data_IF_662802254648
#
_entry.id   IF_662802254648
#
_cell.length_a   1.000
_cell.length_b   1.000
_cell.length_c   1.000
_cell.angle_alpha   90.00
_cell.angle_beta   90.00
_cell.angle_gamma   90.00
#
_symmetry.space_group_name_H-M   'P 1'
#
loop_
_entity.id
_entity.type
_entity.pdbx_description
1 polymer ?
#
# COMPACT_ATOMS: atom_id res chain seq x y z
N UNK A 1 -2.67 21.56 1.76
CA UNK A 1 -0.73 21.82 2.19
C UNK A 1 -0.65 23.04 2.87
N UNK A 2 -0.05 23.37 3.75
CA UNK A 2 0.82 24.95 3.40
C UNK A 2 1.40 24.30 2.33
N UNK A 3 1.53 24.44 1.11
CA UNK A 3 2.55 23.76 0.26
C UNK A 3 3.99 24.72 0.74
N UNK A 4 4.40 23.34 0.68
CA UNK A 4 6.13 23.67 0.74
C UNK A 4 6.53 24.52 -0.45
N UNK A 5 7.16 25.45 -0.25
CA UNK A 5 7.70 26.31 -1.13
C UNK A 5 7.98 26.15 -2.54
N UNK A 6 7.43 26.04 -3.62
CA UNK A 6 7.52 25.46 -4.64
C UNK A 6 9.82 25.68 -4.80
N UNK A 7 10.13 27.17 -4.61
CA UNK A 7 11.94 26.81 -4.19
C UNK A 7 12.37 25.86 -3.79
N UNK A 8 11.47 25.42 -2.24
CA UNK A 8 12.12 24.49 -1.48
C UNK A 8 11.82 22.59 -2.07
N UNK A 9 10.86 22.70 -2.68
CA UNK A 9 10.57 21.26 -3.58
C UNK A 9 11.48 21.31 -5.04
N UNK A 10 11.61 22.56 -5.43
CA UNK A 10 13.00 22.46 -7.02
C UNK A 10 14.37 22.32 -6.21
N UNK A 11 14.86 22.96 -4.59
CA UNK A 11 16.02 22.47 -4.11
C UNK A 11 16.26 21.44 -3.89
N UNK A 12 15.59 20.65 -3.61
CA UNK A 12 15.09 19.09 -3.09
C UNK A 12 14.88 18.51 -3.88
N UNK A 13 14.36 18.57 -5.63
CA UNK A 13 14.79 17.93 -6.55
C UNK A 13 15.84 18.16 -7.44
N UNK A 14 16.54 19.31 -7.26
CA UNK A 14 18.28 19.68 -7.93
C UNK A 14 19.09 18.77 -7.40
N UNK A 15 18.70 18.62 -5.52
CA UNK A 15 20.09 18.04 -4.90
C UNK A 15 19.84 16.22 -5.30
N UNK A 16 18.79 16.05 -4.98
CA UNK A 16 18.66 14.55 -5.53
C UNK A 16 19.09 14.13 -6.83
N UNK A 17 18.57 14.93 -8.19
CA UNK A 17 18.96 14.78 -9.53
C UNK A 17 21.10 14.80 -9.00
N UNK A 18 21.45 16.11 -8.40
CA UNK A 18 22.90 15.66 -8.73
C UNK A 18 23.41 14.84 -8.29
N UNK A 19 22.85 14.06 -7.01
CA UNK A 19 23.31 12.91 -6.14
C UNK A 19 23.21 11.62 -7.23
N UNK A 20 22.47 11.14 -7.95
CA UNK A 20 22.14 10.46 -8.82
C UNK A 20 23.14 10.66 -9.84
N UNK A 21 23.29 11.74 -10.37
CA UNK A 21 24.01 11.94 -11.57
C UNK A 21 25.53 11.98 -10.99
N UNK A 22 25.68 12.74 -10.05
CA UNK A 22 26.78 11.73 -9.20
C UNK A 22 27.52 10.51 -9.46
N UNK A 23 26.67 9.78 -8.31
CA UNK A 23 26.26 7.73 -8.07
C UNK A 23 26.73 7.55 -9.73
N UNK A 24 25.99 7.93 -10.77
CA UNK A 24 25.49 7.13 -12.08
C UNK A 24 26.57 7.62 -12.67
N UNK A 25 27.77 8.63 -12.39
CA UNK A 25 29.21 9.05 -13.97
C UNK A 25 30.67 8.29 -12.62
N UNK A 26 30.31 7.91 -11.45
CA UNK A 26 31.28 6.75 -11.04
C UNK A 26 31.94 5.96 -11.99
N UNK A 27 30.52 4.93 -12.56
CA UNK A 27 30.96 4.04 -13.72
C UNK A 27 31.15 2.81 -13.67
N UNK A 28 30.93 2.78 -11.91
CA UNK A 28 31.51 1.15 -11.06
C UNK A 28 30.22 0.11 -11.22
N UNK A 29 29.24 0.53 -11.54
CA UNK A 29 28.13 -0.94 -12.01
C UNK A 29 27.69 -1.07 -13.30
N UNK A 30 27.42 -2.31 -13.47
CA UNK A 30 26.83 -3.31 -14.38
C UNK A 30 25.87 -2.88 -14.45
N UNK A 31 24.79 -2.43 -13.33
CA UNK A 31 23.19 -2.80 -13.16
C UNK A 31 23.00 -1.67 -12.19
N UNK A 32 21.96 -0.45 -11.99
CA UNK A 32 21.94 0.18 -11.00
C UNK A 32 19.87 -0.03 -10.62
N UNK A 33 19.05 -0.09 -10.00
CA UNK A 33 18.12 -0.57 -9.41
C UNK A 33 17.84 0.39 -8.51
N UNK A 34 16.53 1.22 -8.76
CA UNK A 34 15.52 2.02 -8.51
C UNK A 34 14.37 1.85 -7.69
N UNK A 35 13.91 1.85 -6.66
CA UNK A 35 12.64 1.47 -6.22
C UNK A 35 12.08 2.74 -6.61
N UNK A 36 10.66 3.10 -7.09
CA UNK A 36 10.12 4.17 -7.72
C UNK A 36 8.60 3.78 -7.24
N UNK A 37 8.06 3.70 -6.23
CA UNK A 37 6.77 4.23 -6.18
C UNK A 37 5.71 5.11 -6.60
N UNK A 38 6.32 5.76 -6.26
CA UNK A 38 5.52 7.23 -6.92
C UNK A 38 5.49 7.20 -8.62
N UNK A 39 6.67 6.47 -9.20
CA UNK A 39 6.51 6.90 -10.77
C UNK A 39 5.25 6.75 -11.57
N UNK A 40 4.74 5.76 -10.65
CA UNK A 40 3.29 5.25 -11.07
C UNK A 40 2.03 6.63 -11.81
N UNK A 41 2.10 7.68 -10.90
CA UNK A 41 1.74 8.85 -10.93
C UNK A 41 1.72 9.69 -11.63
N UNK A 42 3.25 9.44 -12.23
CA UNK A 42 3.79 10.28 -13.08
C UNK A 42 2.96 10.60 -14.28
N UNK A 43 2.79 11.86 -15.18
CA UNK A 43 2.01 11.57 -16.39
C UNK A 43 2.90 10.92 -17.66
N UNK A 44 2.57 11.29 -18.83
CA UNK A 44 3.39 10.33 -20.16
C UNK A 44 4.85 11.33 -20.53
N UNK A 45 4.68 12.47 -20.32
CA UNK A 45 5.49 13.56 -20.63
C UNK A 45 6.73 13.49 -19.40
N UNK A 46 6.37 13.57 -18.32
CA UNK A 46 7.40 13.24 -17.14
C UNK A 46 8.06 12.14 -16.98
N UNK A 47 7.12 10.73 -17.63
CA UNK A 47 7.74 9.34 -17.91
C UNK A 47 9.00 9.55 -18.64
N UNK A 48 8.49 10.01 -20.09
CA UNK A 48 9.44 10.32 -21.11
C UNK A 48 10.97 11.38 -20.83
N UNK A 49 10.66 12.32 -19.63
CA UNK A 49 11.83 12.74 -19.53
C UNK A 49 12.56 12.23 -18.66
N UNK A 50 11.91 11.52 -18.00
CA UNK A 50 12.34 10.21 -16.67
C UNK A 50 13.59 9.14 -17.39
N UNK A 51 13.00 8.90 -18.85
CA UNK A 51 13.50 7.84 -19.42
C UNK A 51 15.06 8.49 -20.17
N UNK A 52 14.13 9.17 -21.18
CA UNK A 52 15.44 10.22 -21.60
C UNK A 52 16.35 10.92 -20.67
N UNK A 53 16.32 11.00 -19.09
CA UNK A 53 17.55 11.49 -18.35
C UNK A 53 18.26 10.12 -18.38
N UNK A 54 17.65 8.66 -17.87
CA UNK A 54 18.44 7.74 -17.61
C UNK A 54 19.20 6.87 -18.73
N UNK A 55 18.67 7.24 -19.83
CA UNK A 55 19.19 6.80 -21.01
C UNK A 55 20.55 7.27 -21.02
N UNK A 56 21.00 8.39 -20.67
CA UNK A 56 22.24 9.49 -20.92
C UNK A 56 23.20 8.64 -20.08
N UNK A 57 23.32 7.11 -19.28
CA UNK A 57 23.43 6.76 -18.08
C UNK A 57 23.70 5.27 -18.25
N UNK A 58 22.42 4.78 -18.74
CA UNK A 58 22.32 3.50 -18.85
C UNK A 58 21.95 3.15 -20.46
N UNK A 59 22.18 1.93 -20.85
CA UNK A 59 22.08 1.41 -22.65
C UNK A 59 21.07 0.72 -22.67
N UNK A 60 20.24 0.14 -21.37
CA UNK A 60 19.03 -0.38 -21.11
C UNK A 60 18.21 0.13 -19.68
N UNK A 61 16.91 0.26 -20.58
CA UNK A 61 16.18 0.70 -19.00
C UNK A 61 15.11 -0.65 -18.84
N UNK A 62 15.06 -0.87 -17.56
CA UNK A 62 14.13 -2.10 -17.57
C UNK A 62 13.04 -1.63 -16.64
N UNK A 63 11.39 -1.99 -16.61
CA UNK A 63 10.74 -1.50 -15.59
C UNK A 63 9.88 -2.54 -15.37
N UNK A 64 9.97 -2.84 -13.83
CA UNK A 64 9.22 -3.87 -13.42
C UNK A 64 8.01 -3.45 -12.90
N UNK A 65 6.46 -4.23 -13.54
CA UNK A 65 5.72 -3.99 -12.83
C UNK A 65 4.95 -4.90 -12.19
N UNK A 66 4.34 -4.85 -10.81
CA UNK A 66 3.76 -5.44 -10.44
C UNK A 66 2.02 -5.50 -10.35
N UNK A 67 1.65 -6.58 -10.83
CA UNK A 67 0.26 -6.48 -11.36
C UNK A 67 -0.64 -7.66 -9.84
N UNK A 68 -1.04 -6.83 -9.36
CA UNK A 68 -2.19 -7.12 -8.13
C UNK A 68 -3.99 -7.86 -8.10
N UNK A 69 -4.36 -8.53 -8.01
CA UNK A 69 -6.05 -8.91 -7.91
C UNK A 69 -6.44 -7.56 -7.54
N UNK A 70 -7.17 -6.45 -8.28
CA UNK A 70 -7.54 -5.38 -8.33
C UNK A 70 -8.13 -4.77 -6.62
N UNK A 71 -9.26 -6.02 -6.47
CA UNK A 71 -10.21 -6.36 -5.33
C UNK A 71 -8.90 -6.09 -4.09
N UNK A 72 -7.93 -7.01 -3.80
CA UNK A 72 -6.96 -6.97 -2.72
C UNK A 72 -6.04 -5.91 -2.92
N UNK A 73 -5.64 -5.18 -4.39
CA UNK A 73 -4.91 -3.84 -4.38
C UNK A 73 -5.60 -3.11 -3.68
N UNK A 74 -7.55 -2.75 -3.87
CA UNK A 74 -7.72 -1.63 -3.57
C UNK A 74 -7.92 -1.88 -2.35
N UNK A 75 -7.99 -2.80 -2.01
CA UNK A 75 -8.21 -3.15 -0.38
C UNK A 75 -6.82 -2.96 0.67
N UNK A 76 -5.82 -2.75 0.19
CA UNK A 76 -4.60 -2.31 0.71
C UNK A 76 -4.37 -0.54 0.17
N UNK A 77 -4.48 -0.39 -0.76
CA UNK A 77 -4.49 1.26 -0.76
C UNK A 77 -5.73 1.78 0.04
N UNK A 78 -6.72 1.47 0.37
CA UNK A 78 -7.93 1.92 1.24
C UNK A 78 -7.12 2.10 2.38
N UNK A 79 -6.54 0.95 3.22
CA UNK A 79 -5.81 0.80 4.43
C UNK A 79 -4.61 2.14 4.37
N UNK A 80 -4.01 2.52 3.41
CA UNK A 80 -2.92 3.21 3.04
C UNK A 80 -3.76 4.77 2.96
N UNK A 81 -4.99 5.37 2.71
CA UNK A 81 -5.58 6.37 2.39
C UNK A 81 -6.25 6.43 3.52
N UNK A 82 -6.51 5.58 4.60
CA UNK A 82 -7.17 5.93 5.74
C UNK A 82 -6.15 5.99 6.90
N UNK A 83 -4.87 5.64 6.37
CA UNK A 83 -3.50 5.44 7.37
C UNK A 83 -3.57 7.14 7.19
N UNK A 84 -3.74 7.86 5.95
CA UNK A 84 -3.83 9.12 5.38
C UNK A 84 -4.84 10.39 6.06
N UNK A 85 -5.75 9.05 6.96
CA UNK A 85 -6.51 10.35 7.59
C UNK A 85 -8.19 10.49 6.41
N UNK A 86 -8.28 9.85 5.55
CA UNK A 86 -9.28 9.71 5.21
C UNK A 86 -10.49 8.92 5.27
N UNK A 87 -11.66 8.65 5.26
CA UNK A 87 -12.56 7.75 6.03
C UNK A 87 -13.43 6.71 4.92
N UNK A 88 -13.03 5.65 5.27
CA UNK A 88 -13.93 4.67 5.11
C UNK A 88 -15.13 4.75 3.49
N UNK A 89 -16.12 5.91 4.59
CA UNK A 89 -17.37 6.57 3.83
C UNK A 89 -17.13 6.88 2.60
N UNK A 90 -16.11 7.74 1.89
CA UNK A 90 -15.57 8.10 1.02
C UNK A 90 -14.86 7.57 0.18
N UNK A 91 -14.35 5.81 0.78
CA UNK A 91 -13.31 5.31 -0.32
C UNK A 91 -14.65 3.96 -0.62
N UNK A 92 -15.70 3.82 0.15
CA UNK A 92 -16.74 3.30 -0.29
C UNK A 92 -17.47 3.51 -1.35
N UNK A 93 -17.91 4.83 -1.33
CA UNK A 93 -18.54 5.88 -2.71
C UNK A 93 -17.69 5.38 -3.55
N UNK A 94 -16.92 5.80 -3.39
CA UNK A 94 -15.46 5.61 -5.03
C UNK A 94 -14.24 4.84 -4.39
N UNK A 95 -14.17 3.54 -4.75
CA UNK A 95 -12.90 2.79 -4.54
C UNK A 95 -11.89 2.98 -5.44
N UNK A 96 -10.88 3.11 -4.41
CA UNK A 96 -9.21 3.64 -5.27
C UNK A 96 -8.69 2.63 -6.30
N UNK A 97 -9.52 2.50 -7.39
CA UNK A 97 -9.22 1.08 -7.80
C UNK A 97 -7.78 1.25 -8.96
N UNK A 98 -6.88 0.39 -9.13
CA UNK A 98 -5.46 0.59 -9.46
C UNK A 98 -5.26 1.20 -11.21
N UNK A 99 -6.38 1.33 -12.39
CA UNK A 99 -6.45 1.71 -13.16
C UNK A 99 -5.48 1.29 -14.11
N UNK A 100 -5.37 0.12 -14.08
CA UNK A 100 -4.00 -1.01 -15.00
C UNK A 100 -4.24 -0.46 -16.23
N UNK A 101 -4.98 -0.44 -17.43
CA UNK A 101 -4.84 -0.04 -18.89
C UNK A 101 -4.38 1.04 -19.38
N UNK A 102 -4.74 2.51 -17.93
CA UNK A 102 -4.14 3.56 -18.73
C UNK A 102 -2.92 3.69 -17.69
N UNK A 103 -2.50 3.06 -16.99
CA UNK A 103 -1.18 3.12 -16.28
C UNK A 103 0.11 2.59 -16.87
N UNK A 104 -0.33 1.34 -17.49
CA UNK A 104 0.61 0.53 -18.33
C UNK A 104 0.72 0.75 -20.04
N UNK A 105 -0.52 1.22 -20.13
CA UNK A 105 0.07 2.10 -21.66
C UNK A 105 0.44 3.21 -21.77
N UNK A 106 0.60 3.89 -21.06
CA UNK A 106 1.17 4.93 -20.32
C UNK A 106 2.89 4.79 -20.42
N UNK A 107 3.22 4.07 -19.54
CA UNK A 107 4.75 3.11 -19.91
C UNK A 107 5.16 1.90 -20.66
N UNK A 108 4.23 1.51 -21.52
CA UNK A 108 4.54 0.98 -22.85
C UNK A 108 4.95 2.14 -23.92
N UNK A 109 4.39 3.40 -23.92
CA UNK A 109 4.34 4.51 -24.91
C UNK A 109 5.51 4.87 -25.03
N UNK A 110 6.46 5.09 -23.50
CA UNK A 110 7.43 5.33 -23.28
C UNK A 110 8.63 4.29 -23.38
N UNK A 111 8.54 3.70 -22.85
CA UNK A 111 9.75 2.20 -22.44
C UNK A 111 9.20 1.36 -23.36
N UNK A 112 8.69 1.04 -24.28
CA UNK A 112 9.09 -0.25 -25.47
C UNK A 112 8.08 -1.78 -24.53
N UNK A 113 6.97 -2.14 -24.91
CA UNK A 113 6.66 -3.37 -24.10
C UNK A 113 7.61 -4.62 -23.42
N UNK A 114 8.74 -4.41 -24.88
CA UNK A 114 9.41 -5.47 -24.39
C UNK A 114 10.76 -4.89 -23.46
N UNK A 115 10.94 -3.92 -23.05
CA UNK A 115 11.20 -3.41 -21.70
C UNK A 115 10.66 -3.39 -20.68
N UNK A 116 9.67 -3.71 -20.56
CA UNK A 116 8.63 -4.12 -19.77
C UNK A 116 8.09 -5.21 -19.03
N UNK A 117 8.42 -5.86 -17.65
CA UNK A 117 8.63 -7.31 -17.16
C UNK A 117 7.58 -6.61 -16.18
N UNK A 118 6.12 -7.81 -16.12
CA UNK A 118 4.83 -8.38 -15.40
C UNK A 118 5.36 -8.92 -14.43
N UNK A 119 5.01 -8.90 -13.16
CA UNK A 119 4.85 -9.73 -12.09
C UNK A 119 3.36 -9.87 -11.68
N UNK A 120 3.34 -11.06 -11.05
CA UNK A 120 1.74 -11.27 -10.64
C UNK A 120 1.97 -11.21 -9.03
N UNK A 121 1.67 -10.46 -8.50
CA UNK A 121 1.86 -10.33 -6.87
C UNK A 121 1.58 -11.97 -6.05
N UNK A 122 0.32 -12.38 -6.55
CA UNK A 122 -0.51 -13.77 -5.85
C UNK A 122 0.19 -14.69 -6.07
N UNK A 123 1.09 -15.05 -7.62
CA UNK A 123 2.51 -16.00 -7.85
C UNK A 123 3.47 -15.76 -6.84
N UNK A 124 4.05 -14.48 -7.05
CA UNK A 124 5.29 -14.31 -6.45
C UNK A 124 5.25 -14.56 -5.06
N UNK A 125 4.10 -14.08 -4.29
CA UNK A 125 3.77 -14.39 -2.47
C UNK A 125 3.78 -15.80 -2.47
N UNK A 126 3.57 -16.59 -3.15
CA UNK A 126 3.94 -18.33 -3.03
C UNK A 126 5.06 -18.73 -3.14
N UNK A 127 5.73 -18.10 -4.12
CA UNK A 127 7.14 -18.54 -3.95
C UNK A 127 7.79 -18.97 -2.53
N UNK A 128 8.89 -19.45 -2.49
CA UNK A 128 10.14 -19.26 -1.97
C UNK A 128 10.43 -17.79 -1.55
N UNK A 129 10.68 -17.35 -0.29
CA UNK A 129 11.15 -15.83 -0.40
C UNK A 129 9.88 -14.57 -1.20
N UNK A 130 8.92 -15.64 -1.33
CA UNK A 130 8.04 -14.24 -1.68
C UNK A 130 8.00 -13.59 -3.26
N UNK A 131 7.67 -12.23 -2.95
CA UNK A 131 7.36 -11.61 -4.01
C UNK A 131 9.19 -10.88 -4.11
N UNK A 132 9.97 -10.80 -3.13
CA UNK A 132 11.40 -10.58 -3.16
C UNK A 132 12.20 -11.72 -4.23
N UNK A 133 11.50 -12.98 -4.00
CA UNK A 133 12.15 -13.88 -5.20
C UNK A 133 12.06 -13.35 -6.63
N UNK A 134 11.09 -13.25 -6.94
CA UNK A 134 10.71 -13.01 -8.44
C UNK A 134 11.57 -11.96 -8.94
N UNK A 135 11.28 -10.73 -8.07
CA UNK A 135 12.32 -9.67 -7.67
C UNK A 135 13.80 -10.03 -8.46
N UNK A 136 14.81 -11.08 -7.05
CA UNK A 136 15.52 -11.08 -7.56
C UNK A 136 16.19 -12.30 -8.70
N UNK A 137 15.10 -12.89 -9.13
CA UNK A 137 15.27 -13.46 -10.35
C UNK A 137 15.19 -13.00 -11.17
N UNK A 138 14.29 -11.33 -11.63
CA UNK A 138 14.45 -10.71 -12.75
C UNK A 138 16.07 -10.34 -12.77
N UNK A 139 16.57 -9.73 -11.50
CA UNK A 139 17.87 -9.48 -11.74
C UNK A 139 19.11 -10.33 -11.70
N UNK A 140 18.95 -11.49 -11.73
CA UNK A 140 19.78 -12.54 -12.21
C UNK A 140 20.04 -12.97 -11.04
N UNK A 141 20.50 -12.73 -9.94
CA UNK A 141 20.61 -13.38 -8.55
C UNK A 141 20.43 -14.69 -8.38
N UNK A 142 21.12 -15.38 -8.30
CA UNK A 142 20.75 -16.61 -7.85
C UNK A 142 21.81 -17.26 -6.52
N UNK A 143 22.61 -16.87 -6.27
CA UNK A 143 23.21 -16.78 -4.88
C UNK A 143 22.14 -17.03 -3.48
N UNK A 144 21.82 -18.39 -3.14
CA UNK A 144 21.12 -18.94 -2.12
C UNK A 144 21.33 -18.19 -1.07
N UNK A 145 23.02 -18.47 -0.94
CA UNK A 145 23.16 -17.67 0.77
C UNK A 145 22.57 -16.15 0.99
N UNK A 146 22.93 -15.40 -0.41
CA UNK A 146 22.47 -13.68 -0.18
C UNK A 146 20.89 -13.73 -0.25
N UNK A 147 20.38 -14.94 -0.89
CA UNK A 147 18.47 -14.76 -0.34
C UNK A 147 18.34 -15.27 1.17
N UNK A 148 18.90 -16.40 1.21
CA UNK A 148 18.82 -16.77 2.61
C UNK A 148 19.15 -15.07 3.76
N UNK A 149 20.23 -14.39 3.42
CA UNK A 149 20.26 -13.17 4.77
C UNK A 149 19.58 -12.27 4.38
N UNK A 150 18.69 -12.17 3.31
CA UNK A 150 17.77 -11.03 3.19
C UNK A 150 16.61 -11.61 3.72
N UNK A 151 16.22 -13.11 3.90
CA UNK A 151 15.10 -13.49 4.88
C UNK A 151 15.86 -13.16 6.57
N UNK A 152 16.75 -13.68 6.79
CA UNK A 152 16.67 -12.98 8.27
C UNK A 152 16.62 -12.36 8.55
N UNK A 153 16.41 -10.97 7.54
CA UNK A 153 16.38 -9.37 8.18
C UNK A 153 14.87 -8.94 7.37
N UNK A 154 14.20 -9.76 7.30
CA UNK A 154 12.62 -9.72 6.82
C UNK A 154 11.98 -9.86 7.99
N UNK A 155 12.12 -9.18 9.18
CA UNK A 155 11.50 -8.58 10.13
C UNK A 155 10.30 -7.80 10.36
N UNK A 156 10.16 -7.60 9.46
CA UNK A 156 9.02 -6.36 9.11
C UNK A 156 7.57 -7.14 8.06
N UNK A 157 6.53 -7.88 9.35
CA UNK A 157 5.21 -8.20 8.32
C UNK A 157 4.41 -6.78 7.86
N UNK A 158 4.11 -6.77 6.75
CA UNK A 158 3.24 -6.29 6.31
C UNK A 158 2.18 -5.76 7.27
N UNK A 159 2.05 -4.71 8.02
CA UNK A 159 1.25 -3.92 8.85
C UNK A 159 -0.03 -3.91 8.56
N UNK A 160 -1.02 -4.72 7.94
CA UNK A 160 -2.39 -4.50 7.84
C UNK A 160 -3.05 -4.51 8.67
N UNK A 161 -4.48 -3.15 9.09
CA UNK A 161 -4.98 -3.28 9.91
C UNK A 161 -6.03 -4.46 9.96
N UNK A 162 -6.49 -4.70 11.33
CA UNK A 162 -7.27 -6.25 11.83
C UNK A 162 -8.67 -4.87 11.28
N UNK A 163 -10.06 -5.55 11.05
CA UNK A 163 -10.91 -5.10 10.86
C UNK A 163 -11.64 -3.93 11.77
N UNK A 164 -11.30 -4.30 12.91
CA UNK A 164 -11.56 -3.52 14.18
C UNK A 164 -10.58 -2.10 14.27
N UNK A 165 -9.40 -2.79 14.28
CA UNK A 165 -8.53 -1.48 14.07
C UNK A 165 -8.73 -0.43 12.89
N UNK A 166 -8.93 -1.02 11.77
CA UNK A 166 -9.31 0.17 10.49
C UNK A 166 -10.44 1.03 10.61
N UNK A 167 -11.77 0.36 11.69
CA UNK A 167 -13.07 0.58 12.24
C UNK A 167 -12.72 1.77 12.91
N UNK A 168 -11.55 1.51 14.36
CA UNK A 168 -11.47 2.49 14.90
C UNK A 168 -10.53 3.91 14.23
N UNK A 169 -9.64 3.55 13.48
CA UNK A 169 -9.40 4.80 12.75
C UNK A 169 -10.11 5.46 12.37
N UNK A 170 -11.05 5.14 11.22
CA UNK A 170 -12.28 5.82 10.56
C UNK A 170 -12.70 6.72 11.36
N UNK A 171 -13.06 6.30 12.23
CA UNK A 171 -14.16 6.86 13.55
C UNK A 171 -12.91 8.02 13.99
N UNK A 172 -11.67 7.88 14.66
CA UNK A 172 -11.08 8.35 14.12
C UNK A 172 -11.15 10.21 13.61
N UNK A 173 -10.88 9.75 12.21
CA UNK A 173 -10.52 10.59 11.32
C UNK A 173 -11.92 10.96 10.90
N UNK A 174 -13.37 10.49 11.24
CA UNK A 174 -14.71 11.37 11.36
C UNK A 174 -14.47 12.45 12.34
N UNK A 175 -14.53 11.64 13.99
CA UNK A 175 -14.45 12.57 14.70
C UNK A 175 -13.44 13.33 15.34
N UNK A 176 -12.12 13.38 15.18
CA UNK A 176 -11.15 14.13 15.42
C UNK A 176 -10.16 14.08 14.08
N UNK A 177 -10.20 14.44 13.02
CA UNK A 177 -9.61 14.75 11.57
C UNK A 177 -8.45 14.99 11.86
N UNK A 178 -7.80 14.50 11.01
CA UNK A 178 -6.22 14.06 10.85
C UNK A 178 -5.20 15.43 10.60
N UNK A 179 -6.45 15.88 10.03
CA UNK A 179 -6.11 17.21 9.11
C UNK A 179 -7.47 18.38 9.29
N UNK A 180 -6.88 19.32 10.41
CA UNK A 180 -8.11 20.61 10.15
C UNK A 180 -8.44 21.45 8.87
N UNK A 181 -6.96 21.45 8.59
CA UNK A 181 -6.98 22.21 7.21
C UNK A 181 -6.00 21.66 6.31
N UNK A 182 -6.12 21.85 5.10
CA UNK A 182 -5.05 21.44 3.95
C UNK A 182 -3.62 20.94 4.34
N UNK A 183 -3.18 20.26 5.00
CA UNK A 183 -1.61 20.45 5.07
C UNK A 183 -1.33 20.83 6.83
N UNK A 184 -2.30 21.33 7.30
CA UNK A 184 -2.57 21.50 9.12
C UNK A 184 -2.95 20.43 9.24
N UNK A 185 -1.79 19.67 10.47
CA UNK A 185 -2.46 18.09 11.03
C UNK A 185 -2.54 18.86 11.97
N UNK A 186 -3.74 17.92 13.23
CA UNK A 186 -4.29 18.27 14.06
C UNK A 186 -3.39 17.45 15.34
N UNK A 187 -3.17 18.74 16.07
CA UNK A 187 -2.38 18.64 17.08
C UNK A 187 -3.19 17.16 18.49
N UNK A 188 -4.03 17.35 18.07
CA UNK A 188 -4.87 15.88 18.97
C UNK A 188 -4.53 14.77 18.21
N UNK A 189 -3.90 14.49 17.45
CA UNK A 189 -3.50 13.28 16.75
C UNK A 189 -2.44 13.39 16.87
N UNK A 190 -1.63 11.92 16.48
CA UNK A 190 -0.49 11.39 16.06
C UNK A 190 -0.60 9.98 15.36
N UNK A 191 -0.60 10.03 14.24
CA UNK A 191 -0.33 9.03 13.08
C UNK A 191 0.34 7.72 13.86
N UNK A 192 1.70 8.46 14.02
CA UNK A 192 2.64 7.58 14.49
C UNK A 192 2.27 6.45 15.69
N UNK A 193 1.80 6.92 16.79
CA UNK A 193 1.57 6.52 18.13
C UNK A 193 0.00 5.96 17.89
N UNK A 194 -0.87 5.83 17.02
CA UNK A 194 -2.13 5.31 16.56
C UNK A 194 -1.68 4.23 16.43
N UNK A 195 -1.30 4.09 15.49
CA UNK A 195 -0.62 3.06 14.48
C UNK A 195 0.17 2.28 15.20
N UNK A 196 0.75 2.49 16.23
CA UNK A 196 1.70 1.54 17.22
C UNK A 196 0.63 0.79 17.48
N UNK A 197 -0.68 1.51 18.36
CA UNK A 197 -1.77 0.44 18.32
C UNK A 197 -2.42 0.02 18.49
N UNK A 198 -3.02 0.54 16.90
CA UNK A 198 -3.66 -0.20 16.19
C UNK A 198 -3.79 -1.61 15.50
N UNK A 199 -2.17 -1.67 15.29
CA UNK A 199 -1.17 -2.79 14.55
C UNK A 199 -1.30 -3.70 16.07
N UNK A 200 -1.53 -3.95 17.12
CA UNK A 200 -1.55 -4.39 17.74
C UNK A 200 -3.09 -5.10 18.15
N UNK A 201 -3.84 -4.49 17.27
CA UNK A 201 -5.28 -4.93 17.46
C UNK A 201 -5.43 -5.91 16.92
N UNK A 202 -5.37 -7.25 17.33
CA UNK A 202 -5.82 -8.58 16.60
C UNK A 202 -7.47 -8.53 16.34
N UNK A 203 -7.77 -9.50 15.54
CA UNK A 203 -9.04 -10.14 14.56
C UNK A 203 -8.68 -10.41 12.85
N UNK A 204 -9.45 -10.62 12.62
CA UNK A 204 -10.01 -10.68 11.06
C UNK A 204 -9.14 -9.67 10.36
N UNK A 205 -8.66 -10.13 9.26
CA UNK A 205 -8.23 -9.03 8.09
C UNK A 205 -8.96 -7.60 7.95
N UNK A 206 -8.99 -6.05 7.77
CA UNK A 206 -9.51 -5.50 7.17
C UNK A 206 -10.20 -6.21 5.78
N UNK A 207 -10.90 -6.15 5.51
CA UNK A 207 -11.92 -6.52 3.60
C UNK A 207 -13.10 -5.51 3.90
N UNK A 208 -13.08 -4.96 2.79
CA UNK A 208 -14.49 -4.34 2.80
C UNK A 208 -15.50 -4.80 2.48
N UNK A 209 -16.33 -3.80 3.06
CA UNK A 209 -18.14 -4.77 2.39
C UNK A 209 -18.50 -5.44 1.25
N UNK A 210 -19.09 -6.82 1.15
CA UNK A 210 -18.91 -7.23 0.04
C UNK A 210 -19.83 -6.23 -1.19
N UNK A 211 -20.70 -5.30 -1.42
CA UNK A 211 -21.28 -4.65 -2.03
C UNK A 211 -20.05 -4.02 -2.39
N UNK A 212 -19.38 -3.36 -2.01
CA UNK A 212 -17.95 -2.52 -2.34
C UNK A 212 -16.94 -3.47 -2.85
N UNK A 213 -16.94 -4.88 -2.31
CA UNK A 213 -15.57 -5.38 -3.51
C UNK A 213 -16.43 -6.08 -4.69
N UNK A 214 -17.50 -6.64 -4.55
CA UNK A 214 -18.16 -6.22 -6.59
C UNK A 214 -17.95 -5.17 -6.90
N UNK A 215 -19.00 -4.22 -6.71
CA UNK A 215 -18.18 -2.91 -7.57
C UNK A 215 -16.96 -2.57 -7.68
N UNK A 216 -16.09 -2.66 -6.67
CA UNK A 216 -14.50 -2.91 -7.28
C UNK A 216 -14.55 -3.63 -8.32
N UNK A 217 -14.87 -5.29 -8.38
CA UNK A 217 -14.21 -6.06 -9.15
C UNK A 217 -15.07 -6.01 -10.96
N UNK A 218 -16.31 -5.68 -10.81
CA UNK A 218 -17.09 -5.09 -11.95
C UNK A 218 -16.31 -3.95 -12.86
N UNK A 219 -16.01 -2.67 -11.70
CA UNK A 219 -14.64 -1.44 -12.79
C UNK A 219 -13.84 -1.52 -12.55
N UNK A 220 -13.08 -3.16 -12.69
CA UNK A 220 -11.74 -3.23 -12.66
C UNK A 220 -11.64 -4.22 -13.71
N UNK A 221 -12.67 -5.74 -14.22
CA UNK A 221 -12.64 -6.79 -15.09
C UNK A 221 -12.38 -6.08 -16.68
N UNK A 222 -12.48 -4.74 -17.24
CA UNK A 222 -12.21 -4.15 -18.32
C UNK A 222 -10.75 -3.87 -18.42
N UNK A 223 -10.23 -3.55 -17.57
CA UNK A 223 -8.22 -3.71 -17.20
C UNK A 223 -7.84 -5.06 -17.38
N UNK A 224 -8.56 -5.60 -16.53
CA UNK A 224 -7.91 -7.12 -16.60
C UNK A 224 -8.03 -7.84 -17.54
N UNK A 225 -9.70 -7.27 -18.64
CA UNK A 225 -9.37 -8.43 -20.04
C UNK A 225 -8.76 -7.83 -20.87
N UNK A 226 -8.24 -6.56 -20.77
CA UNK A 226 -7.12 -5.63 -21.35
C UNK A 226 -6.04 -5.87 -21.39
N UNK A 227 -5.39 -6.71 -19.95
CA UNK A 227 -4.05 -7.67 -19.64
C UNK A 227 -4.32 -8.52 -20.96
N UNK A 228 -5.39 -8.97 -20.81
CA UNK A 228 -5.34 -10.61 -20.94
C UNK A 228 -5.14 -10.52 -22.40
N UNK A 229 -5.74 -10.26 -22.94
CA UNK A 229 -6.32 -10.03 -24.42
C UNK A 229 -4.79 -9.24 -25.47
N UNK A 230 -4.49 -8.02 -24.89
CA UNK A 230 -3.17 -6.98 -24.89
C UNK A 230 -1.90 -7.60 -24.71
N UNK A 231 -1.30 -8.22 -24.07
CA UNK A 231 -0.26 -8.29 -23.26
C UNK A 231 0.10 -10.28 -22.65
N UNK A 232 -1.28 -10.73 -23.21
CA UNK A 232 -0.95 -12.37 -23.38
C UNK A 232 -0.96 -13.05 -21.81
N UNK A 233 -1.62 -12.12 -21.31
CA UNK A 233 -0.90 -12.50 -19.70
C UNK A 233 -2.60 -13.07 -18.64
N UNK A 234 -2.47 -13.76 -18.40
CA UNK A 234 -3.95 -14.07 -17.30
C UNK A 234 -3.78 -14.33 -15.87
N UNK A 235 -3.40 -13.05 -15.35
CA UNK A 235 -2.78 -12.87 -14.02
C UNK A 235 -3.49 -13.56 -12.73
N UNK A 236 -5.10 -13.53 -13.38
CA UNK A 236 -5.75 -14.18 -12.20
C UNK A 236 -6.48 -15.58 -12.62
N UNK A 237 -6.48 -16.06 -13.70
CA UNK A 237 -7.03 -17.54 -13.64
C UNK A 237 -6.77 -18.38 -12.20
N UNK A 238 -8.31 -18.46 -12.44
CA UNK A 238 -8.22 -19.31 -11.08
C UNK A 238 -8.36 -18.87 -9.41
N UNK A 239 -8.41 -16.84 -9.98
CA UNK A 239 -9.06 -16.68 -8.67
C UNK A 239 -10.65 -17.09 -8.39
N UNK A 240 -11.02 -16.63 -7.57
CA UNK A 240 -11.99 -17.28 -6.77
C UNK A 240 -13.46 -15.84 -7.41
N UNK A 241 -14.44 -16.52 -8.02
CA UNK A 241 -15.19 -15.44 -8.50
C UNK A 241 -15.49 -14.52 -7.09
N UNK A 242 -15.87 -13.31 -6.88
CA UNK A 242 -16.89 -12.96 -5.75
C UNK A 242 -18.48 -13.15 -5.76
N UNK A 243 -18.79 -13.69 -6.90
CA UNK A 243 -19.97 -14.17 -7.30
C UNK A 243 -20.41 -15.43 -6.58
N UNK A 244 -19.30 -16.30 -5.59
CA UNK A 244 -19.72 -17.75 -4.92
C UNK A 244 -19.74 -16.96 -3.26
N UNK A 245 -21.20 -17.53 -3.41
CA UNK A 245 -21.67 -17.04 -1.58
C UNK A 245 -20.59 -17.88 -0.70
N UNK A 246 -20.09 -17.28 0.00
CA UNK A 246 -19.04 -17.91 1.22
C UNK A 246 -18.85 -16.66 2.71
N UNK A 247 -18.97 -15.46 1.95
CA UNK A 247 -18.43 -14.29 2.48
C UNK A 247 -19.50 -14.16 3.70
N UNK A 248 -19.42 -14.60 5.28
CA UNK A 248 -19.85 -14.40 6.25
C UNK A 248 -19.99 -12.29 5.89
N UNK A 249 -21.37 -11.78 5.95
CA UNK A 249 -21.71 -11.09 6.80
C UNK A 249 -21.14 -10.41 7.93
N UNK A 250 -19.66 -10.04 7.86
CA UNK A 250 -18.90 -9.41 9.27
C UNK A 250 -20.07 -8.77 10.03
N UNK A 251 -20.34 -9.34 11.21
CA UNK A 251 -20.93 -8.49 12.20
C UNK A 251 -20.48 -7.13 12.17
N UNK A 252 -20.97 -6.11 11.95
CA UNK A 252 -21.06 -4.80 12.11
C UNK A 252 -20.20 -4.54 13.62
N UNK A 253 -19.17 -3.98 14.20
CA UNK A 253 -18.67 -3.33 15.45
C UNK A 253 -19.71 -2.34 15.73
N UNK A 254 -20.11 -2.73 17.41
CA UNK A 254 -21.26 -1.99 17.57
C UNK A 254 -20.41 -0.57 17.71
N UNK A 255 -21.42 0.69 17.03
CA UNK A 255 -21.25 1.76 17.13
C UNK A 255 -20.15 2.35 18.48
N UNK A 256 -20.91 1.82 19.60
CA UNK A 256 -20.56 2.37 21.04
C UNK A 256 -19.12 1.60 21.15
N UNK A 257 -18.65 0.26 20.66
CA UNK A 257 -17.53 -0.26 20.68
C UNK A 257 -16.21 0.48 20.46
N UNK A 258 -16.77 0.80 18.74
CA UNK A 258 -15.77 1.67 17.96
C UNK A 258 -15.67 2.72 18.86
N UNK A 259 -16.59 3.56 19.33
CA UNK A 259 -16.72 5.24 19.61
C UNK A 259 -15.31 5.22 20.64
N UNK A 260 -15.67 3.85 21.96
CA UNK A 260 -15.22 3.83 23.45
C UNK A 260 -13.85 3.98 22.59
N UNK A 261 -13.41 2.80 22.15
CA UNK A 261 -12.25 2.38 21.92
C UNK A 261 -11.13 3.57 21.21
N UNK A 262 -11.76 4.48 20.22
CA UNK A 262 -11.53 5.27 19.89
C UNK A 262 -11.05 6.49 20.81
N UNK A 263 -12.43 7.07 22.02
CA UNK A 263 -11.87 7.44 23.06
C UNK A 263 -10.65 7.32 23.90
N UNK A 264 -10.47 6.20 24.35
CA UNK A 264 -9.21 4.86 25.15
C UNK A 264 -7.96 5.40 24.35
N UNK A 265 -8.04 5.09 22.73
CA UNK A 265 -6.52 5.50 22.23
C UNK A 265 -6.43 7.13 21.70
N UNK A 266 -7.14 7.75 21.55
CA UNK A 266 -7.05 9.39 22.31
C UNK A 266 -6.76 9.96 23.17
N UNK A 267 -7.52 8.98 24.61
CA UNK A 267 -6.76 9.42 25.87
C UNK A 267 -4.95 8.99 25.97
N UNK A 268 -4.88 7.50 25.59
CA UNK A 268 -3.47 7.04 25.47
C UNK A 268 -2.54 8.05 25.15
N UNK A 269 -3.14 8.41 23.91
CA UNK A 269 -2.10 9.10 22.91
C UNK A 269 -1.92 10.53 23.15
N UNK A 270 -2.41 11.09 24.39
CA UNK A 270 -2.08 12.35 24.89
C UNK A 270 -1.69 12.03 26.05
N UNK A 271 -1.92 11.30 27.02
CA UNK A 271 -1.16 10.98 28.23
C UNK A 271 0.16 10.50 28.22
N UNK A 272 0.38 9.77 27.22
CA UNK A 272 1.85 8.72 27.16
C UNK A 272 3.01 9.75 26.87
N UNK A 273 3.53 10.11 28.01
CA UNK A 273 4.99 10.56 28.13
C UNK A 273 6.15 9.52 27.76
N UNK A 274 5.46 8.09 28.13
CA UNK A 274 6.38 7.25 28.24
C UNK A 274 5.57 5.65 27.37
N UNK A 275 6.64 5.32 26.42
CA UNK A 275 6.28 4.43 25.35
C UNK A 275 5.34 3.06 26.35
N UNK A 276 6.33 2.57 27.52
CA UNK A 276 5.92 1.29 28.44
C UNK A 276 5.00 0.64 28.62
N UNK A 277 4.44 1.83 28.82
CA UNK A 277 2.30 1.57 29.61
C UNK A 277 1.55 1.31 28.40
N UNK A 278 1.97 1.15 27.09
CA UNK A 278 0.84 1.27 26.17
C UNK A 278 0.46 -0.41 26.12
N UNK A 279 1.10 -0.89 25.52
CA UNK A 279 1.15 -2.52 24.96
C UNK A 279 0.25 -3.12 26.27
N UNK A 280 0.65 -3.09 27.97
CA UNK A 280 -0.36 -3.79 28.41
C UNK A 280 -1.42 -3.44 29.15
N UNK A 281 -1.91 -2.42 28.67
CA UNK A 281 -3.44 -1.64 28.62
C UNK A 281 -4.43 -2.26 27.78
N UNK A 282 -4.12 -2.27 26.89
CA UNK A 282 -4.83 -2.96 25.35
C UNK A 282 -5.69 -4.31 25.61
N UNK A 283 -4.54 -5.00 26.13
CA UNK A 283 -4.90 -6.41 26.16
C UNK A 283 -5.67 -6.67 26.96
N UNK A 284 -5.41 -6.33 27.95
CA UNK A 284 -6.66 -6.29 29.33
C UNK A 284 -8.15 -6.02 29.29
N UNK A 285 -7.84 -4.51 28.22
CA UNK A 285 -9.45 -3.90 27.90
C UNK A 285 -9.68 -4.74 26.60
N UNK A 286 -9.12 -5.16 26.04
CA UNK A 286 -10.29 -6.40 25.06
C UNK A 286 -10.41 -7.82 25.19
N UNK A 287 -9.62 -8.08 26.69
CA UNK A 287 -10.18 -9.28 27.25
C UNK A 287 -10.97 -9.05 28.16
N UNK A 288 -11.73 -7.76 28.84
CA UNK A 288 -12.71 -7.30 29.79
C UNK A 288 -13.69 -7.14 28.61
N UNK A 289 -13.61 -6.65 27.89
CA UNK A 289 -14.97 -6.74 26.56
C UNK A 289 -14.96 -8.00 25.80
N UNK A 290 -13.88 -9.29 25.89
CA UNK A 290 -14.27 -10.24 25.28
C UNK A 290 -15.36 -11.46 25.70
N UNK A 291 -16.38 -10.87 26.12
CA UNK A 291 -17.63 -12.08 26.49
C UNK A 291 -18.72 -11.76 25.18
N UNK A 292 -18.15 -11.03 23.92
CA UNK A 292 -18.54 -11.34 22.69
C UNK A 292 -18.17 -12.77 22.07
N UNK A 293 -18.55 -13.84 22.50
CA UNK A 293 -18.19 -15.08 21.86
C UNK A 293 -18.66 -15.08 20.20
N UNK A 294 -17.44 -15.11 19.53
CA UNK A 294 -17.30 -15.35 18.20
C UNK A 294 -17.32 -16.88 17.86
N UNK A 295 -18.10 -17.67 17.23
CA UNK A 295 -18.12 -18.66 16.46
C UNK A 295 -17.02 -19.06 15.68
N UNK A 296 -16.05 -19.93 15.63
CA UNK A 296 -14.82 -20.34 15.00
C UNK A 296 -15.62 -20.97 13.67
#
# INVERSE_FOLDING_TARGET
>A
MASVPESDVENVRKKYRKTYEQEFARNNYSRALISAEGVVNMSQPELADLYGWMTRFCKKVTVIMYLREPVDYTTSVMQQILKQGTTLKIMYEKPPVPHYRARIKKFINVFGQENIKFLVYEEEIRKNFGVMNGFLDILGIEDDDFKDSILASQVKTNESLSQLAAHVLDHLNETVPFFIKPGVVNKKRSLWKELDILIGVGGPKFTPPHDVRQRIYKLTRPDVDWIKTNLNLDPYEGYPDLNEEGHLEMSQYPADTVSSISKIILNLVRTSSRQDKLKVRLDSILLKNSCMNYPH
#
